data_IF_923021349264
#
_entry.id   IF_923021349264
#
_cell.length_a   1.000
_cell.length_b   1.000
_cell.length_c   1.000
_cell.angle_alpha   90.00
_cell.angle_beta   90.00
_cell.angle_gamma   90.00
#
_symmetry.space_group_name_H-M   'P 1'
#
loop_
_entity.id
_entity.type
_entity.pdbx_description
1 polymer ?
#
# COMPACT_ATOMS: atom_id res chain seq x y z
N UNK A 1 11.64 -0.53 14.89
CA UNK A 1 13.15 -1.10 14.22
C UNK A 1 13.07 0.16 13.46
N UNK A 2 12.67 1.13 12.61
CA UNK A 2 12.44 1.97 11.79
C UNK A 2 12.93 3.11 12.79
N UNK A 3 12.08 3.22 13.56
CA UNK A 3 12.36 4.62 14.44
C UNK A 3 14.00 4.86 15.15
N UNK A 4 14.02 3.90 15.47
CA UNK A 4 15.77 3.91 16.38
C UNK A 4 16.60 4.06 15.05
N UNK A 5 16.26 3.50 13.55
CA UNK A 5 17.22 3.76 13.02
C UNK A 5 17.59 4.87 12.37
N UNK A 6 16.25 5.55 12.06
CA UNK A 6 16.00 7.07 11.78
C UNK A 6 16.51 7.93 12.87
N UNK A 7 16.34 8.00 14.17
CA UNK A 7 17.29 8.48 15.01
C UNK A 7 18.85 8.67 15.08
N UNK A 8 19.09 7.38 14.99
CA UNK A 8 20.87 7.15 14.54
C UNK A 8 21.63 8.32 13.01
N UNK A 9 20.26 8.21 12.10
CA UNK A 9 20.72 8.82 11.14
C UNK A 9 20.81 10.35 10.66
N UNK A 10 19.10 10.65 11.67
CA UNK A 10 19.03 12.35 11.87
C UNK A 10 20.26 12.55 12.96
N UNK A 11 20.61 12.11 13.98
CA UNK A 11 21.74 12.83 14.86
C UNK A 11 23.12 12.76 14.40
N UNK A 12 22.97 11.40 13.68
CA UNK A 12 24.54 11.69 12.92
C UNK A 12 25.00 12.90 11.38
N UNK A 13 23.56 13.46 10.70
CA UNK A 13 23.31 14.46 10.41
C UNK A 13 23.38 15.73 11.19
N UNK A 14 22.84 15.91 12.35
CA UNK A 14 22.63 16.63 13.02
C UNK A 14 24.02 17.02 13.28
N UNK A 15 25.08 16.29 14.14
CA UNK A 15 26.17 16.37 14.47
C UNK A 15 27.08 17.11 13.26
N UNK A 16 26.64 16.53 12.05
CA UNK A 16 27.78 17.00 10.72
C UNK A 16 26.92 18.63 10.72
N UNK A 17 25.49 19.16 10.49
CA UNK A 17 25.10 20.49 10.47
C UNK A 17 25.18 21.07 11.32
N UNK A 18 25.13 20.88 12.61
CA UNK A 18 25.80 21.97 13.93
C UNK A 18 27.24 21.94 14.13
N UNK A 19 28.47 21.09 13.63
CA UNK A 19 29.62 21.51 13.62
C UNK A 19 29.65 22.28 12.31
N UNK A 20 29.26 22.40 11.32
CA UNK A 20 29.24 23.01 9.80
C UNK A 20 28.79 24.54 10.86
N UNK A 21 27.99 24.57 11.46
CA UNK A 21 26.99 25.74 11.24
C UNK A 21 27.80 26.98 12.28
N UNK A 22 28.59 28.42 11.54
CA UNK A 22 29.27 29.29 12.16
C UNK A 22 28.53 29.63 13.78
N UNK A 23 29.42 28.98 14.34
CA UNK A 23 29.17 29.93 15.69
C UNK A 23 28.91 31.07 15.68
N UNK A 24 27.23 31.57 15.62
CA UNK A 24 26.76 33.07 15.27
C UNK A 24 27.62 34.34 16.52
N UNK A 25 28.41 35.12 16.13
CA UNK A 25 28.75 35.99 17.60
C UNK A 25 27.43 36.16 18.38
N UNK A 26 27.42 35.62 19.20
CA UNK A 26 25.92 36.27 19.66
C UNK A 26 26.05 37.13 20.49
N UNK A 27 24.92 38.42 20.39
CA UNK A 27 25.11 40.09 20.52
C UNK A 27 25.26 39.83 21.90
N UNK A 28 25.89 39.68 22.52
CA UNK A 28 26.38 40.53 24.12
C UNK A 28 25.79 41.49 24.47
N UNK A 29 24.49 41.45 24.92
CA UNK A 29 23.71 42.71 25.89
C UNK A 29 24.30 42.64 26.91
N UNK A 30 25.00 44.43 26.74
CA UNK A 30 26.00 45.11 27.72
C UNK A 30 25.39 45.27 29.00
N UNK A 31 26.11 43.99 29.72
CA UNK A 31 25.34 44.36 31.10
C UNK A 31 24.83 42.77 32.25
N UNK A 32 24.50 41.85 30.69
CA UNK A 32 23.99 40.64 31.60
C UNK A 32 25.20 39.76 31.92
N UNK A 33 25.08 38.80 32.58
CA UNK A 33 25.20 37.34 32.55
C UNK A 33 25.64 36.83 31.30
N UNK A 34 26.51 36.18 31.05
CA UNK A 34 26.94 35.73 30.18
C UNK A 34 26.18 34.57 29.50
N UNK A 35 25.50 34.38 28.41
CA UNK A 35 24.64 32.90 28.07
C UNK A 35 25.54 31.99 28.27
N UNK A 36 24.84 30.49 29.05
CA UNK A 36 25.74 29.64 29.13
C UNK A 36 25.75 28.96 27.57
N UNK A 37 26.92 28.48 27.08
CA UNK A 37 27.55 27.82 25.96
C UNK A 37 26.23 26.43 25.86
N UNK A 38 25.76 26.72 25.07
CA UNK A 38 24.99 25.41 24.86
C UNK A 38 25.86 24.34 24.50
N UNK A 39 25.74 23.05 24.95
CA UNK A 39 26.71 21.86 24.43
C UNK A 39 26.07 21.32 23.33
N UNK A 40 27.15 20.66 22.44
CA UNK A 40 26.57 20.18 21.20
C UNK A 40 25.64 19.54 21.42
N UNK A 41 25.17 18.26 22.63
CA UNK A 41 24.12 17.76 22.83
C UNK A 41 22.97 18.09 23.00
N UNK A 42 23.10 19.51 23.76
CA UNK A 42 21.94 20.32 23.90
C UNK A 42 20.94 20.68 22.22
N UNK A 43 22.36 21.10 21.62
CA UNK A 43 22.23 21.72 20.24
C UNK A 43 21.65 20.59 19.65
N UNK A 44 21.66 19.59 19.65
CA UNK A 44 21.32 18.35 18.65
C UNK A 44 19.72 18.00 19.00
N UNK A 45 19.35 17.84 20.42
CA UNK A 45 18.36 17.95 20.79
C UNK A 45 17.57 18.89 20.87
N UNK A 46 17.72 20.19 20.35
CA UNK A 46 17.34 21.60 20.03
C UNK A 46 16.28 20.93 18.59
N UNK A 47 17.41 20.77 17.69
CA UNK A 47 17.21 20.78 16.36
C UNK A 47 16.29 19.15 15.68
N UNK A 48 16.09 18.44 17.06
CA UNK A 48 15.94 17.22 16.71
C UNK A 48 14.25 17.31 16.83
N UNK A 49 14.25 16.35 15.50
CA UNK A 49 12.62 16.20 15.17
C UNK A 49 11.41 15.81 16.27
N UNK A 50 10.50 16.60 17.07
CA UNK A 50 9.90 15.63 17.81
C UNK A 50 10.01 14.08 17.34
N UNK A 51 10.07 13.50 18.49
CA UNK A 51 9.47 11.98 18.49
C UNK A 51 8.13 11.77 18.02
N UNK A 52 7.02 12.38 18.21
CA UNK A 52 5.28 11.68 18.17
C UNK A 52 5.16 12.60 16.54
N UNK A 53 6.13 13.85 16.16
CA UNK A 53 5.96 13.87 14.24
C UNK A 53 6.66 13.54 13.93
N UNK A 54 7.90 12.80 14.61
CA UNK A 54 8.62 11.57 13.42
C UNK A 54 7.72 10.31 13.07
N UNK A 55 7.14 10.03 14.16
CA UNK A 55 6.39 8.41 14.37
C UNK A 55 5.07 8.69 13.20
N UNK A 56 4.44 9.98 13.23
CA UNK A 56 3.33 10.14 12.46
C UNK A 56 3.73 10.27 10.90
N UNK A 57 4.75 11.08 10.82
CA UNK A 57 5.42 11.03 9.30
C UNK A 57 5.57 9.44 8.95
N UNK A 58 6.45 8.77 9.55
CA UNK A 58 6.94 7.79 9.30
C UNK A 58 5.68 6.78 8.77
N UNK A 59 5.00 6.95 9.99
CA UNK A 59 3.50 6.30 9.64
C UNK A 59 2.71 6.03 8.05
N UNK A 60 2.68 7.53 7.60
CA UNK A 60 1.72 8.17 6.87
C UNK A 60 2.54 7.50 5.79
N UNK A 61 4.30 7.89 5.62
CA UNK A 61 4.85 7.88 4.45
C UNK A 61 5.04 6.02 4.12
N UNK A 62 5.12 5.11 4.97
CA UNK A 62 4.75 3.89 4.88
C UNK A 62 3.62 3.46 4.38
N UNK A 63 2.45 3.85 4.55
CA UNK A 63 1.42 3.90 3.91
C UNK A 63 1.39 4.25 2.71
N UNK A 64 1.90 5.63 2.38
CA UNK A 64 1.75 6.04 1.01
C UNK A 64 2.53 5.24 0.07
N UNK A 65 3.42 4.56 0.35
CA UNK A 65 4.70 3.78 -0.16
C UNK A 65 3.75 2.61 -0.54
N UNK A 66 2.84 1.80 1.03
CA UNK A 66 2.41 0.39 0.03
C UNK A 66 1.30 0.94 -0.66
N UNK A 67 0.32 2.11 -0.37
CA UNK A 67 -0.93 2.53 -2.10
C UNK A 67 -0.27 2.13 -3.13
N UNK A 68 1.27 2.78 -3.20
CA UNK A 68 1.80 3.16 -4.45
C UNK A 68 2.25 2.25 -5.07
N UNK A 69 2.27 0.67 -4.22
CA UNK A 69 2.63 -0.51 -4.75
C UNK A 69 1.40 -1.30 -5.07
N UNK A 70 0.21 -0.73 -4.86
CA UNK A 70 -1.23 -1.65 -5.43
C UNK A 70 -1.53 -2.35 -6.48
N UNK A 71 -1.03 -1.20 -7.42
CA UNK A 71 -1.44 -1.60 -8.98
C UNK A 71 -0.52 -2.36 -9.61
N UNK A 72 0.99 -2.16 -8.76
CA UNK A 72 1.62 -3.11 -9.30
C UNK A 72 1.34 -4.75 -8.93
N UNK A 73 0.96 -5.28 -7.32
CA UNK A 73 0.61 -6.14 -7.12
C UNK A 73 -0.58 -6.51 -7.93
N UNK A 74 -1.46 -5.64 -8.16
CA UNK A 74 -2.58 -6.64 -9.50
C UNK A 74 -2.37 -6.46 -10.06
N UNK A 75 -1.81 -6.24 -11.24
CA UNK A 75 -1.10 -6.68 -12.23
C UNK A 75 -0.04 -7.98 -11.86
N UNK A 76 0.78 -8.22 -11.26
CA UNK A 76 1.15 -9.11 -10.82
C UNK A 76 0.27 -10.72 -10.16
N UNK A 77 -0.85 -10.31 -10.04
CA UNK A 77 -2.05 -10.97 -9.45
C UNK A 77 -2.74 -11.43 -10.61
N UNK A 78 -2.86 -11.00 -11.33
CA UNK A 78 -3.38 -10.80 -12.93
C UNK A 78 -2.39 -11.92 -13.90
N UNK A 79 -1.38 -11.24 -14.01
CA UNK A 79 0.10 -12.49 -14.45
C UNK A 79 -0.23 -13.74 -13.87
N UNK A 80 0.07 -14.20 -12.90
CA UNK A 80 -0.28 -15.16 -11.86
C UNK A 80 -1.39 -15.85 -12.30
N UNK A 81 -2.62 -15.55 -12.26
CA UNK A 81 -3.48 -16.23 -12.44
C UNK A 81 -3.54 -16.63 -13.91
N UNK A 82 -2.84 -16.10 -14.68
CA UNK A 82 -2.88 -16.30 -16.77
C UNK A 82 -2.14 -17.48 -16.37
N UNK A 83 -1.02 -17.81 -15.87
CA UNK A 83 -0.23 -18.14 -15.56
C UNK A 83 -1.06 -19.66 -14.94
N UNK A 84 -1.50 -19.83 -13.98
CA UNK A 84 -2.01 -21.08 -13.50
C UNK A 84 -2.90 -21.15 -14.51
N UNK A 85 -3.93 -20.49 -15.45
CA UNK A 85 -4.63 -21.19 -16.32
C UNK A 85 -4.00 -22.08 -17.47
N UNK A 86 -2.52 -21.12 -17.97
CA UNK A 86 -1.98 -22.09 -18.85
C UNK A 86 -1.45 -23.46 -18.43
N UNK A 87 -1.00 -23.19 -17.30
CA UNK A 87 -0.54 -24.15 -16.81
C UNK A 87 -1.37 -25.36 -16.02
N UNK A 88 -2.61 -25.46 -16.45
CA UNK A 88 -3.91 -26.25 -16.07
C UNK A 88 -4.00 -26.85 -17.46
N UNK A 89 -4.11 -26.09 -18.41
CA UNK A 89 -4.57 -26.60 -19.93
C UNK A 89 -3.53 -27.36 -20.20
N UNK A 90 -1.94 -27.43 -19.82
CA UNK A 90 -1.04 -27.51 -20.17
C UNK A 90 -0.91 -29.54 -19.29
N UNK A 91 -1.78 -29.05 -18.35
CA UNK A 91 -1.33 -30.71 -17.37
C UNK A 91 -2.56 -31.25 -17.97
N UNK A 92 -3.86 -30.99 -18.43
CA UNK A 92 -5.14 -31.38 -19.04
C UNK A 92 -4.49 -31.93 -20.49
N UNK A 93 -3.86 -31.50 -21.18
CA UNK A 93 -3.20 -31.69 -22.26
C UNK A 93 -2.51 -32.88 -22.38
N UNK A 94 -1.58 -33.24 -21.12
CA UNK A 94 -0.22 -33.81 -20.65
C UNK A 94 -1.28 -35.17 -20.40
N UNK A 95 -2.53 -34.85 -19.82
CA UNK A 95 -2.95 -36.31 -19.08
C UNK A 95 -3.52 -36.81 -20.28
N UNK A 96 -4.23 -36.29 -21.25
CA UNK A 96 -5.25 -36.36 -22.64
C UNK A 96 -4.50 -37.61 -23.11
N UNK A 97 -2.69 -36.99 -23.13
CA UNK A 97 -1.75 -37.79 -24.25
C UNK A 97 -0.95 -39.37 -23.44
N UNK A 98 -1.38 -38.67 -22.24
CA UNK A 98 -1.09 -40.46 -21.52
C UNK A 98 -1.59 -41.40 -21.81
N UNK A 99 -3.33 -40.84 -21.88
CA UNK A 99 -4.26 -41.40 -21.21
C UNK A 99 -4.87 -42.30 -22.96
N UNK A 100 -4.15 -41.57 -23.97
CA UNK A 100 -4.04 -42.15 -25.84
C UNK A 100 -2.88 -43.03 -25.58
N UNK A 101 -2.08 -43.20 -24.85
CA UNK A 101 -0.86 -44.31 -24.95
C UNK A 101 0.28 -43.81 -25.69
N UNK A 102 -0.03 -42.08 -26.32
CA UNK A 102 1.22 -41.43 -26.88
C UNK A 102 2.44 -40.54 -25.84
N UNK A 103 3.40 -40.48 -25.99
CA UNK A 103 4.32 -39.53 -25.89
C UNK A 103 3.21 -38.10 -25.26
N UNK A 104 3.91 -37.66 -23.95
CA UNK A 104 3.58 -36.31 -24.10
C UNK A 104 3.70 -34.97 -24.69
N UNK A 105 3.02 -34.15 -25.36
CA UNK A 105 3.85 -33.33 -26.37
C UNK A 105 5.09 -32.28 -25.19
N UNK A 106 6.02 -32.43 -26.38
CA UNK A 106 7.03 -31.42 -26.04
C UNK A 106 6.57 -29.84 -25.58
N UNK A 107 6.71 -29.28 -24.92
CA UNK A 107 6.05 -28.14 -24.33
C UNK A 107 7.19 -27.50 -24.61
N UNK A 108 6.58 -26.60 -25.86
CA UNK A 108 7.05 -25.69 -26.95
C UNK A 108 7.81 -24.41 -25.95
N UNK A 109 7.21 -23.99 -24.67
CA UNK A 109 7.68 -22.98 -24.08
C UNK A 109 7.48 -23.54 -22.65
N UNK A 110 8.19 -24.04 -21.83
CA UNK A 110 7.87 -23.83 -20.39
C UNK A 110 7.48 -22.89 -19.93
N UNK A 111 7.11 -21.52 -19.19
CA UNK A 111 6.53 -20.47 -18.52
C UNK A 111 7.01 -20.59 -17.26
N UNK A 112 8.06 -19.99 -16.88
CA UNK A 112 8.05 -19.94 -15.08
C UNK A 112 6.66 -19.11 -14.77
N UNK A 113 6.33 -19.03 -13.66
CA UNK A 113 5.55 -18.03 -12.98
C UNK A 113 6.22 -16.89 -12.88
N UNK A 114 5.50 -15.79 -12.87
CA UNK A 114 6.32 -14.40 -12.59
C UNK A 114 6.74 -14.14 -11.92
N UNK A 115 7.61 -13.87 -11.76
CA UNK A 115 9.31 -13.35 -10.59
C UNK A 115 8.22 -12.14 -9.62
N UNK A 116 8.26 -12.82 -8.34
CA UNK A 116 7.84 -12.27 -7.52
C UNK A 116 8.35 -10.53 -7.06
N UNK A 117 7.70 -9.69 -7.83
CA UNK A 117 8.33 -8.56 -7.76
C UNK A 117 8.65 -7.79 -6.85
N UNK A 118 10.30 -7.17 -6.83
CA UNK A 118 11.28 -6.55 -6.23
C UNK A 118 10.87 -5.77 -4.79
N UNK A 119 9.46 -4.87 -5.29
CA UNK A 119 8.97 -3.51 -4.33
C UNK A 119 8.43 -4.49 -3.24
N UNK A 120 8.60 -6.09 -3.28
CA UNK A 120 8.04 -6.53 -1.69
C UNK A 120 9.48 -6.52 -0.84
N UNK A 121 9.41 -6.05 0.10
CA UNK A 121 10.29 -5.96 0.90
C UNK A 121 10.77 -7.37 1.13
N UNK A 122 12.40 -7.17 0.79
CA UNK A 122 13.23 -8.06 0.97
C UNK A 122 13.54 -8.10 2.53
N UNK A 123 13.35 -9.32 3.36
CA UNK A 123 13.73 -9.37 4.81
C UNK A 123 15.48 -9.30 4.15
N UNK A 124 16.53 -8.77 5.22
CA UNK A 124 17.82 -9.03 5.43
C UNK A 124 17.80 -10.51 5.42
N UNK A 125 18.91 -10.71 4.52
CA UNK A 125 19.25 -12.24 4.83
C UNK A 125 19.82 -12.48 6.06
N UNK A 126 19.51 -13.05 6.57
CA UNK A 126 19.97 -13.65 8.37
C UNK A 126 21.32 -13.66 8.08
N UNK A 127 22.32 -13.97 7.14
CA UNK A 127 23.84 -14.48 6.82
C UNK A 127 24.40 -12.99 7.19
N UNK A 128 24.00 -11.87 6.83
CA UNK A 128 24.39 -10.06 7.14
C UNK A 128 24.58 -10.08 8.40
N UNK A 129 26.24 -10.98 8.87
CA UNK A 129 26.07 -10.92 10.22
C UNK A 129 26.34 -9.35 11.08
N UNK A 130 25.68 -9.12 11.96
CA UNK A 130 25.75 -8.89 13.03
C UNK A 130 27.35 -8.06 13.05
N UNK A 131 27.65 -6.77 12.91
CA UNK A 131 28.97 -6.59 13.32
C UNK A 131 30.00 -5.68 11.47
N UNK A 132 29.47 -6.73 10.34
CA UNK A 132 30.19 -6.20 8.96
C UNK A 132 29.86 -5.11 8.29
N UNK A 133 30.57 -4.11 7.86
CA UNK A 133 29.74 -3.19 6.74
C UNK A 133 29.22 -3.37 5.79
N UNK A 134 27.90 -3.29 5.39
CA UNK A 134 27.09 -3.30 4.47
C UNK A 134 27.94 -3.29 2.98
N UNK A 135 27.39 -4.41 2.02
CA UNK A 135 27.76 -3.81 0.53
C UNK A 135 27.08 -3.09 0.13
N UNK A 136 27.65 -2.39 -0.97
CA UNK A 136 26.90 -1.25 -1.61
C UNK A 136 25.20 -1.37 -2.21
N UNK A 137 25.55 -2.73 -2.39
CA UNK A 137 24.12 -2.99 -2.79
C UNK A 137 23.31 -3.44 -1.67
N UNK A 138 23.65 -3.66 -0.91
CA UNK A 138 22.62 -3.98 0.67
C UNK A 138 21.44 -3.15 0.49
N UNK A 139 20.37 -3.99 0.67
CA UNK A 139 19.10 -3.55 1.14
C UNK A 139 18.94 -2.52 2.94
N UNK A 140 19.81 -2.79 3.41
CA UNK A 140 20.38 -1.77 4.30
C UNK A 140 20.24 -0.71 4.16
N UNK A 141 21.76 -0.65 3.41
CA UNK A 141 22.29 0.70 2.63
C UNK A 141 20.69 1.69 2.05
N UNK A 142 19.96 1.29 1.22
CA UNK A 142 18.88 1.65 0.27
C UNK A 142 18.23 2.43 1.52
N UNK A 143 17.61 1.54 2.31
CA UNK A 143 16.95 1.78 3.37
C UNK A 143 17.78 2.89 4.27
N UNK A 144 18.53 3.27 4.91
CA UNK A 144 18.99 4.69 4.95
C UNK A 144 19.46 5.50 4.51
N UNK A 145 19.40 5.13 3.37
CA UNK A 145 18.81 6.71 1.87
C UNK A 145 18.03 6.97 1.98
N UNK A 146 16.74 6.04 1.79
CA UNK A 146 15.67 5.98 1.83
C UNK A 146 15.16 6.84 2.97
N UNK A 147 15.53 6.54 4.03
CA UNK A 147 14.78 7.14 5.91
C UNK A 147 15.81 8.64 5.58
N UNK A 148 16.84 8.67 5.29
CA UNK A 148 17.78 9.98 5.04
C UNK A 148 16.96 11.17 3.94
N UNK A 149 15.81 10.64 3.23
CA UNK A 149 15.09 11.44 2.02
C UNK A 149 14.05 11.55 2.89
N UNK A 150 13.29 10.66 3.55
CA UNK A 150 12.37 10.91 4.51
C UNK A 150 12.31 12.12 5.60
N UNK A 151 13.53 11.65 6.13
CA UNK A 151 13.92 12.97 6.84
C UNK A 151 13.80 14.22 6.53
N UNK A 152 14.30 14.47 5.28
CA UNK A 152 14.96 15.92 4.50
C UNK A 152 13.52 15.97 4.29
N UNK A 153 12.66 15.35 3.69
CA UNK A 153 11.27 15.72 3.47
C UNK A 153 10.61 16.26 4.45
N UNK A 154 10.53 15.93 5.55
CA UNK A 154 9.61 15.86 6.85
C UNK A 154 10.41 16.87 7.06
N UNK A 155 11.44 17.69 7.19
CA UNK A 155 11.88 19.11 7.67
C UNK A 155 11.52 20.36 6.66
N UNK A 156 11.66 20.05 5.67
CA UNK A 156 11.17 20.79 4.49
C UNK A 156 9.81 21.18 4.36
N UNK A 157 8.73 20.35 5.85
CA UNK A 157 7.81 20.32 5.59
C UNK A 157 7.11 20.37 6.36
N UNK A 158 7.51 21.19 7.18
CA UNK A 158 6.92 21.04 8.92
C UNK A 158 5.26 21.09 9.01
N UNK A 159 5.04 21.34 8.59
CA UNK A 159 2.76 22.04 7.97
C UNK A 159 2.34 20.12 7.54
N UNK A 160 3.27 19.19 7.29
CA UNK A 160 3.08 18.16 6.64
C UNK A 160 2.54 17.29 8.54
N UNK A 161 3.72 17.80 9.57
CA UNK A 161 3.42 17.02 10.72
C UNK A 161 2.22 17.10 11.26
N UNK A 162 1.48 18.89 10.86
CA UNK A 162 -0.22 18.97 11.10
C UNK A 162 -0.86 18.19 9.87
N UNK A 163 -0.39 17.30 9.11
CA UNK A 163 -1.66 16.40 8.70
C UNK A 163 -2.45 16.17 9.52
N UNK A 164 -3.94 16.64 9.37
CA UNK A 164 -5.30 16.39 9.96
C UNK A 164 -5.26 14.49 10.59
N UNK A 165 -5.03 14.25 11.42
CA UNK A 165 -5.05 12.60 11.74
C UNK A 165 -6.28 12.27 10.69
N UNK A 166 -6.30 11.31 9.77
CA UNK A 166 -6.79 10.55 8.60
C UNK A 166 -7.80 10.11 9.79
N UNK A 167 -9.35 10.21 9.22
CA UNK A 167 -10.03 9.70 10.10
C UNK A 167 -10.28 8.60 10.60
N UNK A 168 -9.98 8.02 12.05
CA UNK A 168 -9.68 6.67 12.32
C UNK A 168 -11.03 6.05 11.94
N UNK A 169 -11.00 5.30 10.94
CA UNK A 169 -12.15 4.33 10.61
C UNK A 169 -12.16 3.87 11.86
N UNK A 170 -14.06 4.23 12.26
CA UNK A 170 -14.83 3.47 13.26
C UNK A 170 -15.12 4.45 14.73
N UNK A 171 -14.69 5.79 14.51
CA UNK A 171 -15.33 6.73 15.60
C UNK A 171 -16.11 7.40 14.67
N UNK A 172 -17.52 6.18 15.03
CA UNK A 172 -18.84 7.23 14.60
C UNK A 172 -18.66 8.55 15.59
N UNK A 173 -18.96 10.01 14.88
CA UNK A 173 -18.53 11.07 15.38
C UNK A 173 -20.28 10.63 16.84
N UNK A 174 -19.71 10.60 17.89
CA UNK A 174 -20.39 10.84 18.92
C UNK A 174 -21.83 11.67 19.18
N UNK A 175 -22.67 11.67 18.46
CA UNK A 175 -23.56 12.68 18.21
C UNK A 175 -24.24 12.71 19.09
N UNK A 176 -23.50 13.22 20.70
CA UNK A 176 -24.33 13.67 21.67
C UNK A 176 -24.96 14.89 21.56
N UNK A 177 -25.96 15.40 20.89
CA UNK A 177 -26.93 16.44 21.52
C UNK A 177 -26.91 17.23 19.73
N UNK A 178 -28.14 17.07 19.98
CA UNK A 178 -28.72 18.16 18.74
C UNK A 178 -29.56 17.50 17.53
N UNK A 179 -30.69 17.85 18.31
CA UNK A 179 -32.09 17.53 17.16
C UNK A 179 -32.50 18.86 16.33
N UNK A 180 -31.95 19.16 15.07
CA UNK A 180 -33.12 20.28 14.91
C UNK A 180 -34.27 20.36 14.40
N UNK A 181 -35.45 20.25 14.73
CA UNK A 181 -36.60 20.46 14.13
C UNK A 181 -36.44 20.74 12.75
N UNK A 182 -37.56 19.54 11.95
CA UNK A 182 -38.75 20.39 11.18
C UNK A 182 -38.07 20.65 10.07
N UNK A 183 -37.74 19.96 9.15
CA UNK A 183 -37.17 20.22 7.13
C UNK A 183 -37.90 19.11 6.65
N UNK A 184 -38.90 20.11 5.82
CA UNK A 184 -39.76 19.37 4.59
C UNK A 184 -39.03 19.14 4.00
N UNK A 185 -38.69 17.86 2.77
CA UNK A 185 -37.89 17.76 1.95
C UNK A 185 -39.54 17.63 0.72
N UNK A 186 -38.77 18.31 -0.55
CA UNK A 186 -39.75 18.07 -1.94
C UNK A 186 -39.80 16.64 -2.60
N UNK A 187 -41.13 16.26 -2.90
CA UNK A 187 -41.08 15.30 -3.62
C UNK A 187 -40.66 15.48 -5.20
N UNK A 188 -39.74 14.93 -5.48
CA UNK A 188 -39.75 15.24 -7.03
C UNK A 188 -39.80 13.71 -8.04
N UNK A 189 -40.70 13.92 -8.71
CA UNK A 189 -41.62 12.99 -9.60
C UNK A 189 -40.21 12.09 -10.45
N UNK A 190 -41.17 11.03 -11.33
CA UNK A 190 -40.33 10.24 -12.11
C UNK A 190 -40.80 10.81 -13.34
N UNK A 191 -39.25 10.46 -14.74
CA UNK A 191 -39.37 10.54 -15.69
C UNK A 191 -38.84 9.14 -16.35
N UNK A 192 -39.05 8.54 -16.63
CA UNK A 192 -40.22 7.76 -17.52
C UNK A 192 -39.12 7.94 -19.23
N UNK A 193 -39.10 6.56 -20.15
CA UNK A 193 -38.51 6.37 -20.96
C UNK A 193 -37.09 6.60 -21.48
N UNK A 194 -36.65 6.10 -22.26
CA UNK A 194 -36.59 4.81 -23.39
C UNK A 194 -35.10 4.36 -23.80
N UNK A 195 -34.45 2.82 -24.12
CA UNK A 195 -35.18 2.69 -25.27
C UNK A 195 -34.14 1.23 -25.47
N UNK A 196 -34.78 -0.02 -25.66
CA UNK A 196 -34.48 -0.95 -26.11
C UNK A 196 -33.32 -0.94 -27.24
N UNK A 197 -32.31 -1.90 -26.86
CA UNK A 197 -31.21 -2.59 -27.84
C UNK A 197 -30.88 -3.99 -27.68
N UNK A 198 -31.87 -4.93 -28.17
CA UNK A 198 -31.16 -6.00 -28.09
C UNK A 198 -30.19 -6.54 -28.85
N UNK A 199 -29.20 -7.62 -28.66
CA UNK A 199 -28.13 -7.97 -29.40
C UNK A 199 -27.54 -9.44 -28.80
N UNK A 200 -28.24 -10.18 -29.85
CA UNK A 200 -28.40 -11.93 -29.60
C UNK A 200 -27.36 -12.70 -29.51
N UNK A 201 -27.83 -13.48 -28.59
CA UNK A 201 -26.67 -14.44 -28.23
C UNK A 201 -26.99 -15.54 -29.02
N UNK A 202 -25.31 -15.66 -29.63
CA UNK A 202 -24.94 -17.06 -29.75
C UNK A 202 -24.43 -18.39 -29.09
N UNK A 203 -26.14 -18.83 -28.71
CA UNK A 203 -25.48 -20.51 -28.29
C UNK A 203 -24.82 -21.09 -29.03
N UNK A 204 -23.70 -21.69 -28.65
CA UNK A 204 -22.97 -23.06 -29.13
C UNK A 204 -23.45 -23.84 -28.12
N UNK A 205 -23.76 -24.68 -28.49
CA UNK A 205 -24.16 -26.10 -27.76
C UNK A 205 -23.65 -27.09 -27.93
N UNK A 206 -22.92 -27.15 -26.76
CA UNK A 206 -22.27 -27.72 -26.47
C UNK A 206 -22.84 -29.48 -25.98
N UNK A 207 -22.72 -30.07 -26.27
CA UNK A 207 -23.29 -31.87 -25.87
C UNK A 207 -22.76 -32.37 -24.35
N UNK A 208 -23.78 -32.84 -24.02
CA UNK A 208 -23.94 -33.09 -22.68
C UNK A 208 -23.06 -34.83 -22.80
N UNK A 209 -21.82 -35.43 -22.11
CA UNK A 209 -21.62 -36.21 -21.38
C UNK A 209 -22.34 -36.49 -19.82
N UNK A 210 -23.27 -37.30 -20.20
CA UNK A 210 -23.59 -37.76 -18.50
C UNK A 210 -22.44 -38.78 -17.66
N UNK A 211 -22.34 -38.39 -16.87
CA UNK A 211 -20.84 -38.68 -16.05
C UNK A 211 -21.51 -38.85 -14.66
N UNK A 212 -22.34 -39.76 -14.16
CA UNK A 212 -22.77 -39.94 -12.69
C UNK A 212 -21.29 -40.00 -11.40
N UNK A 213 -21.51 -38.93 -10.74
CA UNK A 213 -20.30 -39.31 -9.60
C UNK A 213 -21.27 -38.70 -8.87
N UNK A 214 -21.81 -39.03 -7.63
CA UNK A 214 -22.26 -38.61 -6.27
C UNK A 214 -21.43 -38.60 -4.81
N UNK A 215 -20.69 -37.59 -5.04
CA UNK A 215 -20.65 -37.43 -3.28
C UNK A 215 -20.95 -36.26 -2.86
N UNK A 216 -22.00 -36.04 -2.26
CA UNK A 216 -22.55 -34.54 -1.21
C UNK A 216 -21.17 -34.68 -0.25
N UNK A 217 -21.05 -33.05 -0.17
CA UNK A 217 -20.62 -32.67 1.28
C UNK A 217 -20.87 -30.95 1.13
N UNK A 218 -22.23 -30.52 1.29
CA UNK A 218 -22.00 -29.79 1.56
C UNK A 218 -21.37 -29.01 2.76
N UNK A 219 -20.65 -28.11 2.38
CA UNK A 219 -19.89 -27.12 3.12
C UNK A 219 -19.57 -25.95 2.80
N UNK A 220 -20.73 -25.18 3.31
CA UNK A 220 -21.57 -23.59 3.20
C UNK A 220 -20.11 -23.24 4.33
N UNK A 221 -19.14 -22.52 3.29
CA UNK A 221 -18.04 -21.26 4.27
C UNK A 221 -19.17 -20.08 3.43
N UNK A 222 -20.04 -19.68 4.58
CA UNK A 222 -20.56 -18.31 4.66
C UNK A 222 -18.96 -17.45 4.84
N UNK A 223 -17.87 -17.76 4.17
CA UNK A 223 -16.95 -16.85 3.87
C UNK A 223 -17.10 -15.49 3.75
N UNK A 224 -17.17 -14.23 4.78
CA UNK A 224 -17.07 -12.94 4.64
C UNK A 224 -16.06 -13.08 4.02
N UNK A 225 -15.54 -12.07 2.35
CA UNK A 225 -15.50 -12.30 1.93
C UNK A 225 -14.70 -10.63 2.47
N UNK A 226 -13.92 -10.65 3.48
CA UNK A 226 -12.82 -10.08 4.11
C UNK A 226 -11.85 -8.90 3.30
N UNK A 227 -12.26 -8.30 1.90
CA UNK A 227 -11.77 -7.66 1.29
C UNK A 227 -10.69 -6.84 2.64
N UNK A 228 -9.44 -7.21 1.42
CA UNK A 228 -8.20 -6.80 2.63
C UNK A 228 -8.15 -5.13 3.20
N UNK A 229 -8.72 -4.25 2.44
CA UNK A 229 -9.36 -2.87 2.77
C UNK A 229 -10.60 -2.65 3.11
N UNK A 230 -11.31 -3.61 3.06
CA UNK A 230 -12.55 -3.11 3.12
C UNK A 230 -13.31 -2.50 2.53
N UNK A 231 -14.91 -2.10 2.26
CA UNK A 231 -15.76 -0.99 1.33
C UNK A 231 -15.08 0.56 1.66
N UNK A 232 -14.03 1.18 1.43
CA UNK A 232 -13.75 2.62 1.56
C UNK A 232 -14.71 3.36 0.90
N UNK A 233 -15.62 4.18 1.47
CA UNK A 233 -16.68 5.07 0.47
C UNK A 233 -15.70 5.86 -0.65
N UNK A 234 -16.29 6.09 -1.61
CA UNK A 234 -15.63 6.92 -3.18
C UNK A 234 -15.16 8.50 -2.60
N UNK A 235 -15.23 9.00 -1.75
CA UNK A 235 -15.25 10.13 -0.83
C UNK A 235 -13.91 10.28 -0.16
N UNK A 236 -13.66 8.49 0.30
CA UNK A 236 -12.34 8.47 0.79
C UNK A 236 -10.77 8.64 -0.20
N UNK A 237 -11.36 7.65 -1.12
CA UNK A 237 -10.61 7.43 -1.99
C UNK A 237 -9.96 9.00 -2.97
N UNK A 238 -11.09 9.83 -3.17
CA UNK A 238 -10.83 11.15 -3.77
C UNK A 238 -9.62 11.63 -2.69
N UNK A 239 -9.82 12.20 -1.63
CA UNK A 239 -8.99 12.51 -0.75
C UNK A 239 -7.41 12.31 -0.70
N UNK A 240 -6.93 10.65 -1.30
CA UNK A 240 -5.69 10.17 -1.28
C UNK A 240 -5.43 10.66 -3.24
N UNK A 241 -6.40 11.37 -3.99
CA UNK A 241 -5.91 11.68 -5.26
C UNK A 241 -6.18 10.24 -5.96
N UNK A 242 -6.76 9.57 -5.72
CA UNK A 242 -7.23 8.41 -6.09
C UNK A 242 -8.57 8.20 -6.56
N UNK A 243 -8.41 8.27 -7.88
CA UNK A 243 -9.65 8.82 -8.90
C UNK A 243 -10.47 6.61 -8.80
N UNK A 244 -11.65 6.80 -7.80
CA UNK A 244 -11.94 5.23 -7.98
C UNK A 244 -12.71 5.07 -9.38
N UNK A 245 -12.74 5.96 -10.15
CA UNK A 245 -13.08 5.91 -11.53
C UNK A 245 -12.03 5.12 -12.50
N UNK A 246 -10.60 5.42 -11.84
CA UNK A 246 -9.55 4.94 -12.04
C UNK A 246 -8.96 3.74 -12.08
N UNK A 247 -9.40 3.06 -10.60
CA UNK A 247 -8.97 2.13 -10.45
C UNK A 247 -9.66 0.48 -11.05
N UNK A 248 -8.78 -0.23 -11.93
CA UNK A 248 -9.44 -1.33 -12.37
C UNK A 248 -9.57 -2.37 -11.53
N UNK A 249 -11.51 -2.46 -11.40
CA UNK A 249 -11.87 -3.76 -10.87
C UNK A 249 -12.60 -3.21 -9.81
N UNK A 250 -13.11 -1.67 -9.63
CA UNK A 250 -13.89 -1.19 -8.57
C UNK A 250 -14.97 -0.87 -9.00
N UNK A 251 -15.50 -0.57 -10.43
CA UNK A 251 -16.37 -0.24 -11.52
C UNK A 251 -17.61 -1.63 -11.38
N UNK A 252 -17.97 -1.81 -10.63
CA UNK A 252 -18.54 -2.78 -11.05
C UNK A 252 -20.03 -2.83 -12.11
N UNK A 253 -19.31 -2.82 -12.70
CA UNK A 253 -20.11 -3.11 -14.56
C UNK A 253 -20.94 -4.79 -13.90
N UNK A 254 -21.31 -4.91 -13.61
CA UNK A 254 -22.46 -5.68 -13.00
C UNK A 254 -23.94 -5.76 -14.36
N UNK A 255 -23.50 -5.96 -15.69
CA UNK A 255 -24.57 -5.74 -16.26
C UNK A 255 -24.61 -6.89 -17.05
N UNK A 256 -25.37 -7.64 -16.33
CA UNK A 256 -26.39 -8.83 -17.81
C UNK A 256 -25.62 -10.09 -17.44
#
# INVERSE_FOLDING_TARGET
QISRRWERIERGHLVQEVSRAPTLPYRVQKGGPAPAKLTLEERIEIEKVEDSVRLRFIETELRVRRYKMLPQIHLWEQDVAKWRRLYQEWQETKDAHLALGKPAPSMRIFHWPPVRPSYVPRSHPAIELKGHPCTEDCLGRQGDEEILHMWKACRRNPCLASLTPMPRRGGRPSMVGGRPAGGTVPERRAGSRSSVMRTESLRVRSSASMGRGAHARDHEHGGDRAAPFGDAPDEELRNWGACADALPGLSGDGDG
#
